data_IF_022751804902
#
_entry.id   IF_022751804902
#
_cell.length_a   1.000
_cell.length_b   1.000
_cell.length_c   1.000
_cell.angle_alpha   90.00
_cell.angle_beta   90.00
_cell.angle_gamma   90.00
#
_symmetry.space_group_name_H-M   'P 1'
#
loop_
_entity.id
_entity.type
_entity.pdbx_description
1 polymer ?
#
# COMPACT_ATOMS: atom_id res chain seq x y z
N UNK A 1 -5.36 -20.99 -6.10
CA UNK A 1 -6.09 -19.48 -5.33
C UNK A 1 -6.15 -19.57 -4.12
N UNK A 2 -6.04 -18.25 -3.01
CA UNK A 2 -6.81 -18.68 -1.78
C UNK A 2 -8.35 -18.87 -1.94
N UNK A 3 -8.30 -19.50 -0.52
CA UNK A 3 -9.47 -20.26 -0.06
C UNK A 3 -10.03 -19.25 0.74
N UNK A 4 -9.87 -18.91 1.58
CA UNK A 4 -10.50 -17.86 2.21
C UNK A 4 -11.11 -16.23 1.51
N UNK A 5 -11.41 -15.54 2.23
CA UNK A 5 -12.44 -14.35 2.38
C UNK A 5 -11.05 -13.17 2.27
N UNK A 6 -10.25 -13.17 2.96
CA UNK A 6 -9.38 -12.50 3.54
C UNK A 6 -8.20 -12.39 2.61
N UNK A 7 -7.83 -13.76 2.47
CA UNK A 7 -7.01 -14.09 0.79
C UNK A 7 -7.30 -13.34 -0.43
N UNK A 8 -8.85 -13.40 -0.66
CA UNK A 8 -8.92 -12.89 -1.42
C UNK A 8 -8.68 -11.68 -1.96
N UNK A 9 -8.92 -10.91 -0.91
CA UNK A 9 -8.99 -9.34 -0.69
C UNK A 9 -7.94 -9.08 -0.73
N UNK A 10 -6.64 -9.75 0.12
CA UNK A 10 -5.00 -9.54 -0.21
C UNK A 10 -5.01 -9.32 -1.63
N UNK A 11 -5.40 -10.27 -2.75
CA UNK A 11 -5.13 -9.85 -3.91
C UNK A 11 -5.70 -8.63 -4.59
N UNK A 12 -6.97 -8.22 -3.87
CA UNK A 12 -7.57 -7.04 -4.07
C UNK A 12 -7.13 -6.03 -3.59
N UNK A 13 -6.43 -5.80 -2.92
CA UNK A 13 -5.13 -4.91 -2.08
C UNK A 13 -4.01 -4.83 -2.63
N UNK A 14 -3.43 -5.82 -3.40
CA UNK A 14 -2.06 -5.98 -3.54
C UNK A 14 -3.00 -5.13 -5.24
N UNK A 15 -3.80 -5.25 -5.84
CA UNK A 15 -4.32 -4.69 -7.33
C UNK A 15 -4.31 -3.03 -7.06
N UNK A 16 -4.84 -3.09 -5.92
CA UNK A 16 -5.02 -1.61 -5.61
C UNK A 16 -3.46 -0.89 -5.11
N UNK A 17 -2.38 -1.19 -5.02
CA UNK A 17 -1.73 -0.80 -4.68
C UNK A 17 -0.49 -0.80 -5.90
N UNK A 18 -1.15 -1.85 -7.20
CA UNK A 18 -0.46 -1.18 -8.36
C UNK A 18 -1.34 -0.47 -8.83
N UNK A 19 -2.10 -0.15 -8.82
CA UNK A 19 -3.34 1.06 -9.34
C UNK A 19 -2.60 2.93 -8.79
N UNK A 20 -2.28 2.79 -7.62
CA UNK A 20 -1.90 3.82 -7.22
C UNK A 20 -0.94 3.92 -7.52
N UNK A 21 0.08 3.14 -7.50
CA UNK A 21 1.08 3.05 -8.17
C UNK A 21 1.41 3.70 -9.49
N UNK A 22 0.61 3.31 -10.34
CA UNK A 22 0.54 3.64 -11.98
C UNK A 22 0.11 5.13 -12.02
N UNK A 23 -1.19 5.57 -11.25
CA UNK A 23 -1.72 6.74 -10.71
C UNK A 23 -0.97 7.80 -10.24
N UNK A 24 -0.63 7.70 -9.34
CA UNK A 24 0.91 8.53 -8.85
C UNK A 24 1.98 8.67 -9.60
N UNK A 25 2.37 7.85 -10.36
CA UNK A 25 3.37 7.77 -11.18
C UNK A 25 2.84 9.01 -12.58
N UNK A 26 1.68 8.41 -13.11
CA UNK A 26 1.16 9.26 -13.91
C UNK A 26 0.85 10.89 -13.50
N UNK A 27 0.88 11.41 -12.09
CA UNK A 27 0.34 12.43 -12.04
C UNK A 27 1.84 13.25 -11.40
N UNK A 28 2.64 12.64 -11.76
CA UNK A 28 4.55 13.27 -11.20
C UNK A 28 4.95 14.42 -12.33
N UNK A 29 4.06 13.06 -13.84
CA UNK A 29 4.59 14.14 -14.94
C UNK A 29 3.56 15.63 -15.18
N UNK A 30 2.35 15.79 -14.21
CA UNK A 30 1.47 16.93 -14.51
C UNK A 30 1.14 17.76 -13.46
N UNK A 31 0.95 16.94 -12.16
CA UNK A 31 1.07 17.51 -10.77
C UNK A 31 1.86 17.12 -9.50
N UNK A 32 3.43 17.15 -9.25
CA UNK A 32 3.73 16.75 -8.85
C UNK A 32 3.64 16.98 -7.49
N UNK A 33 3.37 18.00 -6.91
CA UNK A 33 2.55 18.36 -5.35
C UNK A 33 1.12 17.96 -5.15
N UNK A 34 0.16 17.40 -6.29
CA UNK A 34 -0.83 16.70 -6.51
C UNK A 34 -0.32 15.20 -5.96
N UNK A 35 0.19 14.63 -6.73
CA UNK A 35 0.82 13.53 -6.57
C UNK A 35 1.14 13.36 -5.52
N UNK A 36 2.02 14.18 -4.60
CA UNK A 36 1.97 13.70 -3.41
C UNK A 36 1.03 13.94 -1.62
N UNK A 37 0.42 14.88 -2.23
CA UNK A 37 -1.12 14.68 -1.21
C UNK A 37 -1.69 13.58 -1.63
N UNK A 38 -2.02 13.30 -2.88
CA UNK A 38 -2.70 11.88 -3.38
C UNK A 38 -2.27 10.48 -2.73
N UNK A 39 -0.72 10.49 -2.83
CA UNK A 39 -0.18 9.55 -2.62
C UNK A 39 -0.04 9.84 -0.87
N UNK A 40 0.22 10.58 -0.21
CA UNK A 40 -0.27 10.35 1.14
C UNK A 40 -1.56 10.38 1.75
N UNK A 41 -2.76 10.77 1.22
CA UNK A 41 -4.08 10.37 1.49
C UNK A 41 -4.34 9.06 1.10
N UNK A 42 -4.15 8.32 -0.34
CA UNK A 42 -3.97 7.35 -0.18
C UNK A 42 -3.57 5.94 0.38
N UNK A 43 -2.15 6.30 0.78
CA UNK A 43 -1.37 5.61 1.68
C UNK A 43 -1.90 5.22 2.51
N UNK A 44 -2.29 6.11 3.81
CA UNK A 44 -2.83 5.56 4.67
C UNK A 44 -3.94 4.61 4.85
N UNK A 45 -5.04 4.70 4.07
CA UNK A 45 -5.99 3.84 3.46
C UNK A 45 -5.71 2.24 2.75
N UNK A 46 -5.04 2.43 1.83
CA UNK A 46 -4.12 1.24 1.40
C UNK A 46 -3.35 0.23 2.09
N UNK A 47 -2.65 0.83 2.81
CA UNK A 47 -1.49 0.45 3.60
C UNK A 47 -2.43 -0.53 4.62
N UNK A 48 -3.50 0.64 5.65
CA UNK A 48 -3.76 -0.31 6.59
C UNK A 48 -5.05 -1.46 6.07
N UNK A 49 -5.32 -1.11 5.08
CA UNK A 49 -6.29 -2.27 4.53
C UNK A 49 -5.16 -3.38 4.19
N UNK A 50 -3.90 -3.14 3.65
CA UNK A 50 -3.44 -4.48 3.47
C UNK A 50 -2.41 -5.26 4.60
N UNK A 51 -1.94 -4.18 5.23
CA UNK A 51 -1.78 -4.75 6.89
C UNK A 51 -2.56 -5.62 7.44
N UNK A 52 -3.74 -5.24 7.52
CA UNK A 52 -5.23 -5.88 8.30
C UNK A 52 -5.50 -7.29 7.35
N UNK A 53 -5.44 -7.05 6.34
CA UNK A 53 -5.91 -8.01 5.37
C UNK A 53 -4.98 -9.41 5.32
N UNK A 54 -3.68 -8.81 5.16
CA UNK A 54 -2.61 -9.70 4.82
C UNK A 54 -2.32 -10.34 6.36
N UNK A 55 -2.32 -9.43 7.90
CA UNK A 55 -2.12 -10.24 8.48
C UNK A 55 -3.59 -11.63 9.40
N UNK A 56 -4.36 -11.35 8.79
CA UNK A 56 -6.28 -12.18 8.66
C UNK A 56 -5.58 -13.36 7.82
N UNK A 57 -5.15 -12.80 6.28
CA UNK A 57 -4.69 -14.03 5.19
C UNK A 57 -3.61 -14.54 6.08
N UNK A 58 -2.20 -14.34 6.24
CA UNK A 58 -1.27 -14.88 7.16
C UNK A 58 -2.14 -16.19 8.04
N UNK A 59 -2.55 -16.13 8.62
CA UNK A 59 -3.43 -16.39 9.92
C UNK A 59 -4.19 -17.64 9.58
N UNK A 60 -5.08 -17.53 8.24
CA UNK A 60 -6.62 -17.85 7.53
C UNK A 60 -5.85 -19.12 6.56
N UNK A 61 -4.77 -18.47 5.88
CA UNK A 61 -3.83 -19.28 4.40
C UNK A 61 -2.84 -20.19 4.99
N UNK A 62 -2.29 -21.70 4.14
CA UNK A 62 -1.62 -22.67 4.69
C UNK A 62 -0.83 -23.09 3.30
N UNK A 63 0.56 -23.12 3.79
CA UNK A 63 1.39 -23.76 2.26
C UNK A 63 1.42 -22.47 1.52
N UNK A 64 1.55 -22.59 0.22
CA UNK A 64 1.72 -21.95 -1.26
C UNK A 64 0.47 -20.53 -1.33
N UNK A 65 -0.83 -20.80 -0.26
CA UNK A 65 -1.38 -19.54 -0.59
C UNK A 65 -1.58 -18.18 0.50
N UNK A 66 -0.49 -18.67 1.17
CA UNK A 66 0.09 -17.60 2.19
C UNK A 66 1.29 -16.45 1.41
N UNK A 67 1.33 -17.18 -0.26
CA UNK A 67 2.22 -16.11 -1.05
C UNK A 67 1.45 -14.61 -1.26
N UNK A 68 0.29 -14.57 -1.51
CA UNK A 68 -0.92 -13.68 -1.50
C UNK A 68 -1.00 -12.00 -0.15
N UNK A 69 -1.42 -12.99 0.82
CA UNK A 69 -1.07 -11.95 2.16
C UNK A 69 0.27 -11.71 2.45
N UNK A 70 1.31 -12.37 2.41
CA UNK A 70 2.79 -12.04 2.56
C UNK A 70 3.27 -10.67 1.65
N UNK A 71 2.94 -10.86 0.47
CA UNK A 71 2.73 -10.14 -0.20
C UNK A 71 2.55 -8.77 -0.29
N UNK A 72 1.46 -8.64 0.08
CA UNK A 72 0.52 -7.86 0.61
C UNK A 72 1.08 -6.75 1.77
N UNK A 73 1.53 -7.73 3.06
CA UNK A 73 1.76 -6.74 4.34
C UNK A 73 3.61 -6.18 3.69
N UNK A 74 4.34 -6.91 2.86
CA UNK A 74 5.40 -6.52 2.44
C UNK A 74 5.46 -5.09 1.60
N UNK A 75 4.81 -5.45 0.50
CA UNK A 75 4.18 -3.81 -0.10
C UNK A 75 3.57 -3.09 1.06
N UNK A 76 2.44 -3.41 1.52
CA UNK A 76 2.30 -2.18 2.10
C UNK A 76 3.38 -1.59 3.28
N UNK A 77 4.32 -2.59 4.09
CA UNK A 77 5.12 -2.32 4.91
C UNK A 77 6.38 -1.21 4.08
N UNK A 78 6.45 -1.55 2.71
CA UNK A 78 6.87 -0.20 2.10
C UNK A 78 6.75 0.84 1.79
N UNK A 79 4.96 0.73 1.05
CA UNK A 79 4.38 2.09 1.15
C UNK A 79 4.39 2.92 2.28
N UNK A 80 4.55 2.49 3.78
CA UNK A 80 4.08 3.15 5.25
C UNK A 80 5.53 3.53 5.01
N UNK A 81 6.60 3.14 4.58
CA UNK A 81 7.87 3.31 4.99
C UNK A 81 7.94 4.49 3.88
N UNK A 82 7.82 4.38 2.87
CA UNK A 82 7.77 5.77 1.70
C UNK A 82 6.52 7.02 2.15
N UNK A 83 5.16 6.57 2.95
CA UNK A 83 4.70 7.68 3.38
C UNK A 83 5.56 8.42 4.80
N UNK A 84 6.04 7.44 5.48
CA UNK A 84 6.62 8.51 6.44
C UNK A 84 7.95 9.31 5.82
N UNK A 85 8.46 8.72 4.99
CA UNK A 85 9.77 9.14 4.30
C UNK A 85 9.16 10.61 3.72
N UNK A 86 8.19 10.37 2.94
CA UNK A 86 7.64 11.61 2.09
C UNK A 86 6.92 12.45 3.22
N UNK A 87 6.15 12.27 4.02
CA UNK A 87 5.46 13.30 5.09
C UNK A 87 6.49 14.10 5.66
N UNK A 88 7.04 13.35 6.31
CA UNK A 88 8.46 14.06 7.27
C UNK A 88 9.81 14.81 6.30
N UNK A 89 9.89 14.09 5.19
CA UNK A 89 10.70 14.74 4.50
C UNK A 89 10.19 16.08 3.79
N UNK A 90 9.38 16.27 3.48
CA UNK A 90 8.28 17.57 2.87
C UNK A 90 8.12 18.56 4.12
N UNK A 91 7.75 17.92 5.43
CA UNK A 91 7.46 18.58 7.04
C UNK A 91 8.87 19.55 7.30
N UNK A 92 10.07 19.01 6.87
CA UNK A 92 11.38 19.39 6.84
C UNK A 92 11.44 20.95 5.98
N UNK A 93 11.14 20.67 5.03
CA UNK A 93 10.77 22.25 3.70
C UNK A 93 10.09 23.35 4.05
N UNK A 94 9.12 23.27 5.17
CA UNK A 94 8.29 24.50 5.01
C UNK A 94 8.76 24.69 6.56
N UNK A 95 9.72 24.13 7.38
CA UNK A 95 10.27 24.78 8.75
C UNK A 95 11.23 25.39 8.95
N UNK A 96 11.50 26.17 7.30
CA UNK A 96 12.64 27.34 7.55
C UNK A 96 11.86 28.39 6.33
#
# INVERSE_FOLDING_TARGET
>A
MPVSLPGKISIAVCLLFVFQFIFVFGMIFVNGFGAIVVFLQFTIVTASLGIIFGVLGLRKESGKARLAPVSALMVSGVFVLLFFVTLFGYAGSFGE
#
